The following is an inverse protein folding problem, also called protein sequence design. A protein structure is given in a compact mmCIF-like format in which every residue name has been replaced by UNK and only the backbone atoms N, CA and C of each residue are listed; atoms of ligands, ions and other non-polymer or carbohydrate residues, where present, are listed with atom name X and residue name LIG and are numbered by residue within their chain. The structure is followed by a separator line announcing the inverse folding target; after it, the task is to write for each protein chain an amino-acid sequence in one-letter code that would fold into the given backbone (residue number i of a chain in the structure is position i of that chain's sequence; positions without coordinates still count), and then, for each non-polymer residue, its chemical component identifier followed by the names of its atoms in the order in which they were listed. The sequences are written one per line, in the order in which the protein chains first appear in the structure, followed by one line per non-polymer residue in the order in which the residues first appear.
data_IF_990881903273
#
_entry.id   IF_990881903273
#
_cell.length_a   1.000
_cell.length_b   1.000
_cell.length_c   1.000
_cell.angle_alpha   90.00
_cell.angle_beta   90.00
_cell.angle_gamma   90.00
#
_symmetry.space_group_name_H-M   'P 1'
#
loop_
_entity.id
_entity.type
_entity.pdbx_description
1 polymer ?
#
# COMPACT_ATOMS: atom_id res chain seq x y z
N UNK A 1 3.62 20.84 15.73
CA UNK A 1 2.95 18.84 15.69
C UNK A 1 3.85 18.40 17.00
N UNK A 2 3.29 17.55 18.06
CA UNK A 2 4.04 16.97 18.97
C UNK A 2 4.10 15.77 18.54
N UNK A 3 5.60 15.09 18.30
CA UNK A 3 6.25 13.72 18.40
C UNK A 3 6.89 13.24 19.59
N UNK A 4 6.19 12.31 19.69
CA UNK A 4 6.52 11.11 21.01
C UNK A 4 8.05 10.51 20.67
N UNK A 5 8.61 10.31 21.75
CA UNK A 5 10.10 9.58 21.08
C UNK A 5 10.16 7.95 20.55
N UNK A 6 8.45 7.65 20.68
CA UNK A 6 8.36 6.05 20.35
C UNK A 6 8.57 6.70 18.58
N UNK A 7 7.64 7.18 18.51
CA UNK A 7 7.74 7.58 16.65
C UNK A 7 8.97 8.44 15.95
N UNK A 8 9.77 9.05 16.66
CA UNK A 8 11.39 9.59 16.49
C UNK A 8 12.15 7.79 16.24
N UNK A 9 12.07 7.46 17.37
CA UNK A 9 13.08 6.15 17.12
C UNK A 9 11.82 5.00 15.85
N UNK A 10 11.00 4.94 15.86
CA UNK A 10 10.37 4.59 14.36
C UNK A 10 10.86 5.04 12.63
N UNK A 11 10.94 6.44 12.92
CA UNK A 11 11.07 7.38 11.70
C UNK A 11 13.01 6.99 11.49
N UNK A 12 13.70 7.25 12.67
CA UNK A 12 14.80 6.94 12.59
C UNK A 12 15.47 5.32 11.64
N UNK A 13 14.90 4.33 12.66
CA UNK A 13 14.76 2.84 12.16
C UNK A 13 14.27 3.04 10.50
N UNK A 14 13.70 3.94 9.98
CA UNK A 14 13.15 4.07 8.68
C UNK A 14 14.37 4.74 7.80
N UNK A 15 14.78 5.66 8.60
CA UNK A 15 15.56 6.77 7.57
C UNK A 15 17.30 5.95 7.70
N UNK A 16 17.70 5.10 8.77
CA UNK A 16 18.47 3.75 8.71
C UNK A 16 18.76 3.25 7.40
N UNK A 17 17.47 2.52 7.42
CA UNK A 17 16.92 1.52 6.67
C UNK A 17 17.07 1.88 4.82
N UNK A 18 16.45 2.84 4.55
CA UNK A 18 16.94 4.05 3.45
C UNK A 18 17.71 4.41 3.32
N UNK A 19 18.74 5.15 4.05
CA UNK A 19 20.38 5.27 4.03
C UNK A 19 21.26 3.96 3.49
N UNK A 20 20.76 2.69 3.88
CA UNK A 20 21.57 1.71 3.74
C UNK A 20 21.04 0.79 2.30
N UNK A 21 19.64 1.31 1.86
CA UNK A 21 19.34 0.52 0.65
C UNK A 21 19.50 0.94 -0.68
N UNK A 22 20.48 1.91 -0.52
CA UNK A 22 21.00 3.02 -1.64
C UNK A 22 19.92 2.90 -2.71
N UNK A 23 18.48 3.21 -2.51
CA UNK A 23 17.59 3.37 -3.21
C UNK A 23 17.36 5.12 -3.35
N UNK A 24 16.25 5.51 -4.10
CA UNK A 24 15.63 6.80 -4.50
C UNK A 24 15.40 7.50 -2.95
N UNK A 25 14.86 6.83 -2.33
CA UNK A 25 15.17 7.74 -0.83
C UNK A 25 16.27 7.89 -0.16
N UNK A 26 16.46 6.78 -0.21
CA UNK A 26 18.11 6.63 0.79
C UNK A 26 19.29 8.25 -0.25
N UNK A 27 19.18 7.95 -1.21
CA UNK A 27 19.70 9.47 -2.01
C UNK A 27 19.47 10.40 -1.70
N UNK A 28 18.16 10.58 -1.50
CA UNK A 28 17.58 12.27 -1.44
C UNK A 28 17.69 12.58 0.06
N UNK A 29 17.86 11.36 0.85
CA UNK A 29 18.14 11.66 2.21
C UNK A 29 19.61 12.28 2.50
N UNK A 30 20.55 11.50 1.55
CA UNK A 30 22.06 11.82 1.70
C UNK A 30 22.51 12.94 1.23
N UNK A 31 21.61 13.43 0.18
CA UNK A 31 21.77 14.80 -0.73
C UNK A 31 21.42 15.99 0.29
N UNK A 32 19.92 15.60 1.37
CA UNK A 32 19.55 16.45 2.07
C UNK A 32 20.24 16.65 3.55
N UNK A 33 21.52 15.73 3.51
CA UNK A 33 22.20 15.71 4.79
C UNK A 33 21.82 15.05 6.20
N UNK A 34 20.50 14.30 5.84
CA UNK A 34 19.83 13.85 7.11
C UNK A 34 20.53 12.25 7.49
N UNK A 35 20.50 11.66 8.26
CA UNK A 35 21.17 10.82 9.02
C UNK A 35 20.32 10.45 10.41
N UNK A 36 19.44 11.65 10.68
CA UNK A 36 18.48 11.07 11.79
C UNK A 36 17.30 12.07 12.49
N UNK A 37 16.50 11.87 13.04
CA UNK A 37 15.65 12.74 13.48
C UNK A 37 15.99 12.95 15.21
N UNK A 38 15.62 14.42 15.40
CA UNK A 38 15.66 14.30 17.45
C UNK A 38 14.25 15.03 18.00
N UNK A 39 13.80 15.74 16.86
CA UNK A 39 12.71 16.79 17.52
C UNK A 39 11.54 16.38 16.10
N UNK A 40 10.57 17.43 16.08
CA UNK A 40 9.38 17.30 15.35
C UNK A 40 9.61 18.34 14.68
N UNK A 41 10.64 19.65 14.64
CA UNK A 41 11.11 20.71 13.63
C UNK A 41 12.07 20.17 13.08
N UNK A 42 12.75 18.52 13.40
CA UNK A 42 13.65 18.02 12.34
C UNK A 42 13.42 16.95 11.14
N UNK A 43 11.81 16.61 11.77
CA UNK A 43 10.66 15.53 10.76
C UNK A 43 9.99 16.94 10.05
N UNK A 44 9.39 18.06 10.54
CA UNK A 44 8.87 18.76 9.41
C UNK A 44 9.91 19.49 8.89
N UNK A 45 11.39 19.09 8.37
CA UNK A 45 12.45 19.39 7.55
C UNK A 45 13.02 18.38 6.79
N UNK A 46 12.24 17.47 6.96
CA UNK A 46 13.03 16.03 5.79
C UNK A 46 12.10 16.60 4.77
N UNK A 47 13.26 15.85 2.87
CA UNK A 47 12.70 16.30 2.19
C UNK A 47 11.65 15.84 1.73
N UNK A 48 10.50 16.61 1.08
CA UNK A 48 9.57 16.03 0.50
C UNK A 48 9.85 15.40 -0.75
N UNK A 49 9.10 14.45 -1.55
CA UNK A 49 8.86 13.28 -2.78
C UNK A 49 7.62 14.14 -3.31
N UNK A 50 7.74 14.14 -4.92
CA UNK A 50 6.91 14.52 -5.59
C UNK A 50 6.82 13.02 -6.63
N UNK A 51 5.67 13.14 -7.33
CA UNK A 51 4.96 12.84 -7.94
C UNK A 51 6.30 12.25 -9.39
N UNK A 52 6.69 12.99 -9.62
CA UNK A 52 7.75 13.01 -10.65
C UNK A 52 9.01 12.36 -10.00
N UNK A 53 9.68 12.38 -8.92
CA UNK A 53 10.61 11.37 -8.08
C UNK A 53 10.16 10.22 -8.45
N UNK A 54 9.07 9.93 -8.07
CA UNK A 54 8.85 8.25 -7.50
C UNK A 54 8.48 7.72 -9.05
N UNK A 55 8.30 8.49 -10.48
CA UNK A 55 8.54 8.02 -11.64
C UNK A 55 9.90 8.21 -12.51
N UNK A 56 10.79 9.15 -11.57
CA UNK A 56 11.99 8.91 -12.40
C UNK A 56 12.89 7.72 -11.21
N UNK A 57 12.11 7.14 -10.50
CA UNK A 57 13.00 6.00 -9.85
C UNK A 57 12.18 4.43 -10.67
N UNK A 58 11.34 4.61 -11.77
CA UNK A 58 11.04 3.54 -12.34
C UNK A 58 12.11 2.97 -12.96
N UNK A 59 12.37 1.23 -12.86
CA UNK A 59 10.86 0.05 -12.30
C UNK A 59 10.56 -0.14 -11.33
N UNK A 60 12.33 -0.53 -10.83
CA UNK A 60 12.21 -0.40 -8.93
C UNK A 60 13.04 0.03 -8.25
N UNK A 61 13.38 1.38 -8.33
CA UNK A 61 14.48 2.24 -8.05
C UNK A 61 13.65 2.75 -6.45
N UNK A 62 12.39 2.12 -6.10
CA UNK A 62 11.56 2.48 -4.77
C UNK A 62 12.05 1.63 -3.38
N UNK A 63 12.66 0.55 -4.44
CA UNK A 63 12.90 -1.12 -3.60
C UNK A 63 13.49 -0.36 -2.58
N UNK A 64 13.53 -0.97 -1.63
CA UNK A 64 13.89 -1.07 0.14
C UNK A 64 14.60 -2.07 0.25
N UNK A 65 13.86 -3.07 0.68
CA UNK A 65 13.71 -4.42 0.50
C UNK A 65 15.45 -5.35 -0.67
N UNK A 66 15.41 -6.56 -0.34
CA UNK A 66 16.04 -7.35 -1.26
C UNK A 66 15.46 -8.01 -1.88
N UNK A 67 15.71 -7.96 -3.41
CA UNK A 67 14.29 -8.37 -4.83
C UNK A 67 13.81 -9.89 -4.43
N UNK A 68 14.84 -10.33 -3.70
CA UNK A 68 14.63 -12.12 -3.62
C UNK A 68 13.22 -11.82 -2.19
N UNK A 69 12.77 -10.92 -1.54
CA UNK A 69 11.72 -10.57 -0.25
C UNK A 69 10.49 -10.09 -0.96
N UNK A 70 10.61 -9.25 -2.48
CA UNK A 70 9.59 -9.09 -3.25
C UNK A 70 8.48 -9.83 -3.55
N UNK A 71 7.49 -10.13 -2.97
CA UNK A 71 6.63 -11.04 -3.71
C UNK A 71 5.08 -10.23 -4.61
N UNK A 72 5.14 -9.19 -4.36
CA UNK A 72 4.15 -8.41 -4.87
C UNK A 72 4.23 -7.18 -5.41
N UNK A 73 3.80 -6.72 -6.73
CA UNK A 73 3.99 -5.38 -6.71
C UNK A 73 2.56 -4.80 -7.70
N UNK A 74 2.79 -3.10 -7.15
CA UNK A 74 1.38 -2.50 -7.56
C UNK A 74 1.89 -0.94 -8.43
N UNK A 75 0.76 -0.74 -9.40
CA UNK A 75 1.12 0.43 -10.08
C UNK A 75 0.47 1.19 -9.86
N UNK A 76 0.57 2.74 -10.22
CA UNK A 76 -0.60 3.84 -10.64
C UNK A 76 -0.73 3.41 -11.82
N UNK A 77 -1.78 4.06 -12.57
CA UNK A 77 -2.54 3.82 -13.78
C UNK A 77 -1.54 4.58 -14.97
N UNK A 78 -0.18 4.81 -14.76
CA UNK A 78 0.64 6.07 -15.69
C UNK A 78 -0.54 6.46 -17.29
N UNK A 79 -1.46 6.77 -16.84
CA UNK A 79 -2.39 8.12 -17.97
C UNK A 79 -1.84 9.27 -18.27
N UNK A 80 -0.64 9.81 -17.18
CA UNK A 80 0.37 11.11 -17.71
C UNK A 80 1.99 10.17 -18.07
N UNK A 81 2.17 9.40 -18.30
CA UNK A 81 3.86 9.08 -18.78
C UNK A 81 4.31 7.58 -17.99
N UNK A 82 4.84 7.27 -17.56
CA UNK A 82 5.94 6.11 -16.28
C UNK A 82 4.56 5.97 -15.51
N UNK A 83 4.45 4.98 -14.93
CA UNK A 83 3.30 4.15 -13.86
C UNK A 83 4.71 4.91 -12.79
N UNK A 84 4.21 5.05 -11.41
CA UNK A 84 5.10 4.81 -10.43
C UNK A 84 4.78 3.08 -9.81
N UNK A 85 5.93 2.44 -9.69
CA UNK A 85 5.55 0.98 -9.25
C UNK A 85 5.96 1.08 -7.97
N UNK A 86 5.47 0.04 -7.09
CA UNK A 86 5.84 0.07 -5.46
C UNK A 86 5.47 -1.23 -5.12
N UNK A 87 6.66 -1.79 -4.73
CA UNK A 87 7.43 -3.34 -4.88
C UNK A 87 6.74 -3.75 -3.27
N UNK A 88 6.16 -4.58 -3.06
CA UNK A 88 5.79 -5.03 -1.11
C UNK A 88 6.52 -6.27 -1.15
N UNK A 89 6.98 -6.67 0.50
CA UNK A 89 7.24 -8.22 0.83
C UNK A 89 6.06 -8.31 0.98
N UNK A 90 6.19 -9.56 1.84
CA UNK A 90 5.14 -10.67 2.15
C UNK A 90 4.44 -10.06 3.50
N UNK A 91 5.13 -9.17 4.35
CA UNK A 91 4.77 -8.53 5.10
C UNK A 91 4.05 -7.35 4.93
N UNK A 92 4.57 -6.45 3.81
CA UNK A 92 3.75 -5.35 3.75
C UNK A 92 2.17 -5.61 3.00
N UNK A 93 2.37 -6.95 2.48
CA UNK A 93 0.99 -7.17 1.88
C UNK A 93 -0.07 -7.57 2.93
N UNK A 94 0.42 -8.36 4.10
CA UNK A 94 0.14 -8.59 5.34
C UNK A 94 -0.25 -7.25 5.66
N UNK A 95 0.41 -6.31 6.04
CA UNK A 95 -0.07 -5.09 6.54
C UNK A 95 -0.93 -4.42 6.15
N UNK A 96 -1.21 -4.29 4.47
CA UNK A 96 -1.92 -3.73 3.57
C UNK A 96 -3.09 -4.18 4.07
N UNK A 97 -3.50 -5.72 4.20
CA UNK A 97 -4.50 -6.52 3.89
C UNK A 97 -5.63 -6.21 5.40
N UNK A 98 -4.47 -5.70 6.49
CA UNK A 98 -4.58 -5.52 7.95
C UNK A 98 -5.53 -3.84 7.88
N UNK A 99 -5.14 -3.14 7.36
CA UNK A 99 -6.02 -1.56 6.79
C UNK A 99 -6.98 -1.94 5.98
N UNK A 100 -7.27 -2.54 5.09
CA UNK A 100 -8.35 -2.71 4.14
C UNK A 100 -9.95 -3.53 5.22
N UNK A 101 -9.11 -4.59 6.73
CA UNK A 101 -9.93 -5.40 7.26
C UNK A 101 -10.06 -4.12 8.24
N UNK A 102 -9.87 -3.34 8.43
CA UNK A 102 -10.11 -2.21 9.48
C UNK A 102 -11.19 -1.19 8.41
N UNK A 103 -10.83 -1.07 7.82
CA UNK A 103 -12.00 0.08 6.51
C UNK A 103 -13.18 -0.49 6.62
N UNK A 104 -13.29 -1.97 6.88
CA UNK A 104 -14.56 -2.71 6.71
C UNK A 104 -14.88 -2.64 8.61
N UNK A 105 -14.24 -2.87 9.33
CA UNK A 105 -14.74 -3.04 10.32
C UNK A 105 -15.48 -1.32 10.93
N UNK A 106 -14.26 -0.51 10.14
CA UNK A 106 -15.34 1.15 10.50
C UNK A 106 -16.48 0.93 10.04
N UNK A 107 -16.71 0.16 8.47
CA UNK A 107 -18.00 0.53 8.02
C UNK A 107 -19.15 -0.49 8.69
N UNK A 108 -18.62 -1.26 10.02
CA UNK A 108 -19.23 -1.78 10.37
C UNK A 108 -19.67 -3.31 10.07
N UNK A 109 -18.91 -3.68 9.23
CA UNK A 109 -19.06 -5.04 8.53
C UNK A 109 -18.04 -5.87 9.59
N UNK A 110 -18.47 -7.65 9.51
CA UNK A 110 -17.78 -8.79 10.35
C UNK A 110 -17.58 -9.80 9.26
N UNK A 111 -17.18 -11.29 10.08
CA UNK A 111 -16.95 -12.42 9.49
C UNK A 111 -18.64 -12.81 8.78
N UNK A 112 -19.61 -12.19 9.32
CA UNK A 112 -20.90 -13.36 8.65
C UNK A 112 -21.03 -12.33 7.41
N UNK A 113 -20.23 -10.95 6.96
CA UNK A 113 -20.98 -10.67 5.59
C UNK A 113 -20.23 -11.43 4.50
N UNK A 114 -21.06 -11.23 3.31
CA UNK A 114 -20.80 -11.68 1.86
C UNK A 114 -19.99 -10.28 1.13
N UNK A 115 -19.24 -10.40 0.73
CA UNK A 115 -18.35 -9.42 0.06
C UNK A 115 -18.28 -9.50 -1.79
N UNK A 116 -18.84 -8.71 -2.25
CA UNK A 116 -18.94 -8.84 -3.56
C UNK A 116 -18.22 -8.00 -4.00
N UNK A 117 -16.49 -8.60 -4.56
CA UNK A 117 -15.55 -7.39 -5.05
C UNK A 117 -15.69 -7.17 -6.98
N UNK A 118 -16.18 -6.13 -7.48
CA UNK A 118 -16.12 -5.78 -8.96
C UNK A 118 -15.34 -4.99 -9.29
N UNK A 119 -14.48 -4.34 -8.55
CA UNK A 119 -13.18 -3.73 -9.24
C UNK A 119 -12.57 -4.45 -9.63
N UNK A 120 -11.35 -4.38 -10.83
CA UNK A 120 -10.85 -4.99 -11.77
C UNK A 120 -9.52 -5.58 -10.75
N UNK A 121 -9.07 -6.83 -10.91
CA UNK A 121 -7.66 -7.29 -10.53
C UNK A 121 -6.54 -7.07 -11.27
N UNK A 122 -5.51 -6.72 -11.26
CA UNK A 122 -4.19 -6.45 -12.39
C UNK A 122 -2.93 -5.72 -11.43
N UNK A 123 -2.36 -4.64 -11.76
CA UNK A 123 -1.49 -4.06 -11.08
C UNK A 123 -2.15 -2.68 -10.07
N UNK A 124 -3.16 -2.54 -10.01
CA UNK A 124 -3.97 -1.51 -10.04
C UNK A 124 -4.39 -2.04 -8.48
N UNK A 125 -4.29 -1.22 -7.40
CA UNK A 125 -4.42 -2.28 -5.85
C UNK A 125 -5.72 -2.46 -5.13
N UNK A 126 -6.93 -2.32 -6.42
CA UNK A 126 -8.12 -1.98 -5.74
C UNK A 126 -8.62 -3.89 -5.53
N UNK A 127 -9.19 -4.33 -6.56
CA UNK A 127 -9.76 -6.06 -6.24
C UNK A 127 -9.10 -6.54 -5.55
N UNK A 128 -7.71 -6.94 -5.62
CA UNK A 128 -7.13 -7.44 -4.52
C UNK A 128 -6.42 -6.71 -3.37
N UNK A 129 -7.00 -5.69 -3.11
CA UNK A 129 -6.99 -5.21 -1.85
C UNK A 129 -7.97 -5.55 -0.86
N UNK A 130 -9.22 -5.09 -1.56
CA UNK A 130 -10.71 -5.04 -0.90
C UNK A 130 -10.91 -6.88 -1.03
N UNK A 131 -10.30 -7.45 -1.55
CA UNK A 131 -10.33 -9.23 -1.73
C UNK A 131 -9.74 -9.63 -0.10
N UNK A 132 -8.22 -9.12 0.39
CA UNK A 132 -7.64 -9.60 1.07
C UNK A 132 -8.20 -9.42 1.92
N UNK A 133 -8.41 -7.62 2.46
CA UNK A 133 -9.09 -7.37 3.35
C UNK A 133 -10.24 -7.66 4.47
N UNK A 134 -11.37 -8.29 3.12
CA UNK A 134 -12.51 -9.36 3.43
C UNK A 134 -12.17 -10.59 3.92
N UNK A 135 -11.05 -11.32 3.16
CA UNK A 135 -10.49 -12.49 3.65
C UNK A 135 -10.26 -12.74 4.70
N UNK A 136 -8.94 -11.30 5.22
CA UNK A 136 -8.34 -11.07 7.04
C UNK A 136 -9.59 -10.75 7.70
N UNK A 137 -11.14 -9.85 7.30
CA UNK A 137 -12.14 -9.78 8.09
C UNK A 137 -12.50 -11.67 8.61
N UNK A 138 -12.53 -12.55 7.44
CA UNK A 138 -12.59 -13.67 7.90
C UNK A 138 -14.67 -13.49 7.20
N UNK A 139 -15.09 -12.84 6.59
CA UNK A 139 -15.83 -12.57 5.29
C UNK A 139 -15.94 -13.55 4.13
N UNK A 140 -17.08 -13.44 3.58
CA UNK A 140 -17.42 -14.43 2.41
C UNK A 140 -16.97 -13.51 1.47
N UNK A 141 -15.72 -13.68 0.40
CA UNK A 141 -15.26 -12.99 -0.85
C UNK A 141 -16.27 -13.61 -2.06
N UNK A 142 -16.74 -12.94 -2.79
CA UNK A 142 -17.19 -13.33 -3.89
C UNK A 142 -16.96 -12.16 -5.06
N UNK A 143 -15.83 -12.62 -5.71
CA UNK A 143 -14.63 -12.18 -6.14
C UNK A 143 -14.75 -12.26 -7.63
N UNK A 144 -15.76 -11.86 -8.06
CA UNK A 144 -16.52 -10.95 -9.45
C UNK A 144 -15.07 -11.03 -10.81
N UNK A 145 -14.58 -9.62 -10.06
CA UNK A 145 -14.07 -8.64 -11.44
C UNK A 145 -15.01 -7.97 -12.42
N UNK A 146 -14.53 -6.97 -13.40
CA UNK A 146 -15.24 -5.84 -13.63
C UNK A 146 -16.06 -6.91 -14.98
N UNK A 147 -17.23 -6.11 -15.40
CA UNK A 147 -18.03 -6.77 -16.17
C UNK A 147 -19.26 -7.04 -15.98
N UNK A 148 -20.10 -7.78 -16.72
CA UNK A 148 -21.26 -8.35 -17.22
C UNK A 148 -22.20 -7.80 -16.11
N UNK A 149 -22.68 -7.29 -16.23
CA UNK A 149 -23.57 -6.61 -15.31
C UNK A 149 -24.78 -7.32 -14.74
N UNK A 150 -25.58 -8.14 -15.80
CA UNK A 150 -26.41 -8.89 -15.27
C UNK A 150 -26.03 -10.23 -14.47
N UNK A 151 -24.94 -11.00 -14.67
CA UNK A 151 -23.92 -11.63 -13.65
C UNK A 151 -23.72 -11.64 -12.34
N UNK A 152 -23.57 -10.14 -12.66
CA UNK A 152 -22.96 -9.50 -11.01
C UNK A 152 -24.30 -9.49 -10.23
N UNK A 153 -25.20 -8.94 -10.72
CA UNK A 153 -26.90 -8.56 -10.19
C UNK A 153 -26.87 -10.29 -9.81
N UNK A 154 -27.26 -11.33 -10.77
CA UNK A 154 -27.45 -12.45 -10.56
C UNK A 154 -27.04 -13.05 -9.20
N UNK A 155 -25.44 -13.00 -8.98
CA UNK A 155 -24.76 -13.18 -8.21
C UNK A 155 -24.82 -12.46 -6.76
N UNK A 156 -25.32 -10.92 -7.15
CA UNK A 156 -25.65 -10.70 -5.66
C UNK A 156 -26.89 -11.34 -5.17
N UNK A 157 -27.85 -11.79 -5.81
CA UNK A 157 -29.13 -12.27 -5.69
C UNK A 157 -29.20 -13.40 -5.02
N UNK A 158 -28.32 -14.66 -5.42
CA UNK A 158 -28.09 -15.79 -5.40
C UNK A 158 -27.28 -15.78 -4.13
N UNK A 159 -25.84 -15.12 -3.98
CA UNK A 159 -25.30 -15.39 -2.70
C UNK A 159 -25.37 -14.28 -1.53
N UNK A 160 -26.46 -13.31 -1.88
CA UNK A 160 -27.20 -12.42 -0.65
C UNK A 160 -25.88 -11.74 -0.36
N UNK A 161 -25.11 -10.86 -0.73
CA UNK A 161 -24.50 -10.00 -1.08
C UNK A 161 -24.68 -8.88 -0.09
N UNK A 162 -24.10 -8.38 1.14
CA UNK A 162 -24.51 -7.52 2.20
C UNK A 162 -23.45 -6.63 1.89
#
# INVERSE_FOLDING_TARGET
MQISSNQIAQVNQQIQALLNANNFYGKKLKEAGVSSIQSAEDFENLPFSEKNDLRNAYPLGLMTAPEEKIVRIHSSSGTTGLPVIIPYTAKDVDDWAIMFKRCYEMAGMTNMDRIQITPGYGLWTAGIGFQAGAEKLGAMVVPMGPGNTDKQLQMMMDMKTT
#
